data_IF_853076227590
#
_entry.id   IF_853076227590
#
_cell.length_a   1.000
_cell.length_b   1.000
_cell.length_c   1.000
_cell.angle_alpha   90.00
_cell.angle_beta   90.00
_cell.angle_gamma   90.00
#
_symmetry.space_group_name_H-M   'P 1'
#
loop_
_entity.id
_entity.type
_entity.pdbx_description
1 polymer ?
#
# COMPACT_ATOMS: atom_id res chain seq x y z
N UNK A 1 16.10 -4.86 -7.50
CA UNK A 1 15.46 -3.45 -6.80
C UNK A 1 15.62 -2.44 -7.56
N UNK A 2 14.02 -1.55 -7.37
CA UNK A 2 13.95 -0.31 -7.93
C UNK A 2 13.50 0.50 -6.98
N UNK A 3 14.00 1.88 -7.52
CA UNK A 3 13.76 3.19 -6.76
C UNK A 3 13.09 4.23 -7.48
N UNK A 4 12.02 4.21 -7.04
CA UNK A 4 10.90 5.50 -7.76
C UNK A 4 10.56 6.31 -7.01
N UNK A 5 10.19 7.74 -7.49
CA UNK A 5 9.39 8.85 -6.92
C UNK A 5 7.41 8.49 -7.40
N UNK A 6 6.97 8.86 -6.57
CA UNK A 6 5.27 9.22 -6.91
C UNK A 6 4.60 10.40 -6.56
N UNK A 7 4.02 11.17 -7.17
CA UNK A 7 3.39 12.27 -6.50
C UNK A 7 1.85 12.48 -5.62
N UNK A 8 1.64 13.03 -4.97
CA UNK A 8 0.58 12.73 -4.08
C UNK A 8 -1.33 12.47 -4.60
N UNK A 9 -1.56 12.11 -4.34
CA UNK A 9 -3.24 11.70 -4.91
C UNK A 9 -3.63 12.95 -5.64
N UNK A 10 -3.53 14.67 -5.38
CA UNK A 10 -3.93 15.56 -5.87
C UNK A 10 -3.28 16.12 -7.41
N UNK A 11 -1.65 15.42 -7.23
CA UNK A 11 -1.10 15.47 -7.93
C UNK A 11 -0.11 16.86 -8.10
N UNK A 12 0.13 17.48 -7.03
CA UNK A 12 0.80 18.50 -5.71
C UNK A 12 0.05 20.10 -5.90
N UNK A 13 -1.09 20.10 -6.49
CA UNK A 13 -2.06 21.19 -6.61
C UNK A 13 -2.60 21.98 -5.58
N UNK A 14 -2.68 20.75 -4.78
CA UNK A 14 -3.87 21.20 -3.31
C UNK A 14 -2.38 21.53 -2.34
N UNK A 15 -2.32 22.71 -1.58
CA UNK A 15 -0.42 23.08 -0.87
C UNK A 15 -1.11 24.07 0.36
N UNK A 16 -2.45 24.81 0.29
CA UNK A 16 -2.80 25.77 1.34
C UNK A 16 -3.93 24.79 1.72
N UNK A 17 -4.55 25.54 2.94
CA UNK A 17 -5.91 25.64 3.99
C UNK A 17 -6.91 26.73 3.01
N UNK A 18 -6.55 26.82 2.50
CA UNK A 18 -7.16 28.24 1.21
C UNK A 18 -7.66 27.26 0.12
N UNK A 19 -7.05 25.82 -0.07
CA UNK A 19 -7.59 25.79 -1.60
C UNK A 19 -8.56 24.88 -1.21
N UNK A 20 -8.99 24.15 -2.83
CA UNK A 20 -10.04 23.44 -2.61
C UNK A 20 -9.66 22.26 -3.90
N UNK A 21 -9.78 21.16 -3.25
CA UNK A 21 -9.04 20.29 -4.17
C UNK A 21 -10.84 19.66 -5.84
N UNK A 22 -11.55 20.14 -5.02
CA UNK A 22 -12.82 20.36 -5.75
C UNK A 22 -13.13 21.34 -7.04
N UNK A 23 -11.86 22.52 -7.23
CA UNK A 23 -11.75 23.51 -8.04
C UNK A 23 -10.94 23.42 -8.80
N UNK A 24 -9.26 22.61 -8.00
CA UNK A 24 -7.88 22.38 -8.39
C UNK A 24 -7.51 21.31 -9.48
N UNK A 25 -8.36 20.46 -8.71
CA UNK A 25 -7.51 18.93 -9.80
C UNK A 25 -8.62 18.53 -10.43
N UNK A 26 -8.10 17.97 -11.49
CA UNK A 26 -9.42 17.16 -12.89
C UNK A 26 -9.76 16.11 -11.83
N UNK A 27 -10.99 15.67 -12.11
CA UNK A 27 -11.33 14.33 -11.28
C UNK A 27 -10.72 13.10 -12.50
N UNK A 28 -10.46 13.47 -13.59
CA UNK A 28 -10.03 12.13 -14.35
C UNK A 28 -8.61 11.93 -13.93
N UNK A 29 -7.74 12.88 -13.41
CA UNK A 29 -6.68 12.60 -13.05
C UNK A 29 -5.51 12.50 -11.95
N UNK A 30 -7.35 11.93 -10.92
CA UNK A 30 -6.84 11.89 -9.15
C UNK A 30 -5.98 10.51 -9.32
N UNK A 31 -5.08 10.56 -8.15
CA UNK A 31 -4.28 9.24 -7.92
C UNK A 31 -3.35 9.11 -8.76
N UNK A 32 -2.73 10.06 -9.67
CA UNK A 32 -1.50 9.83 -10.08
C UNK A 32 -0.27 8.79 -10.10
N UNK A 33 -0.26 7.92 -11.20
CA UNK A 33 0.75 6.51 -10.51
C UNK A 33 2.08 6.56 -11.27
N UNK A 34 3.47 6.59 -10.69
CA UNK A 34 4.63 5.94 -11.28
C UNK A 34 4.18 4.93 -12.28
N UNK A 35 4.52 4.66 -13.33
CA UNK A 35 4.29 3.32 -14.19
C UNK A 35 3.73 3.68 -15.63
N UNK A 36 3.34 2.36 -16.28
CA UNK A 36 3.62 1.14 -16.25
C UNK A 36 4.68 1.02 -15.89
N UNK A 37 5.49 -0.30 -15.44
CA UNK A 37 6.67 -1.27 -14.86
C UNK A 37 6.04 -2.05 -15.53
N UNK A 38 7.23 -2.26 -17.05
CA UNK A 38 7.22 -3.78 -17.38
C UNK A 38 7.92 -4.48 -16.53
N UNK A 39 7.88 -5.92 -16.01
CA UNK A 39 8.59 -6.65 -15.77
C UNK A 39 9.02 -7.96 -16.12
N UNK A 40 10.26 -7.55 -16.75
CA UNK A 40 10.68 -8.98 -17.86
C UNK A 40 10.90 -10.11 -17.36
N UNK A 41 9.77 -11.09 -18.05
CA UNK A 41 10.04 -12.74 -18.01
C UNK A 41 8.39 -12.84 -16.70
N UNK A 42 7.81 -11.80 -16.75
CA UNK A 42 6.65 -11.83 -16.06
C UNK A 42 5.38 -12.23 -17.16
N UNK A 43 4.49 -13.57 -16.95
CA UNK A 43 3.33 -13.64 -17.63
C UNK A 43 2.46 -14.02 -17.07
N UNK A 44 1.57 -13.96 -17.46
CA UNK A 44 -0.14 -14.43 -17.32
C UNK A 44 -0.08 -15.65 -16.31
N UNK A 45 -0.86 -15.78 -15.03
CA UNK A 45 -0.89 -16.90 -14.26
C UNK A 45 0.19 -16.68 -13.35
N UNK A 46 1.45 -15.62 -13.56
CA UNK A 46 2.11 -15.79 -12.53
C UNK A 46 1.96 -14.94 -11.44
N UNK A 47 2.77 -15.35 -9.67
CA UNK A 47 2.65 -13.76 -9.06
C UNK A 47 3.94 -13.01 -9.38
N UNK A 48 3.28 -11.85 -9.15
CA UNK A 48 4.56 -10.49 -9.05
C UNK A 48 4.30 -10.53 -7.19
N UNK A 49 6.08 -10.40 -6.87
CA UNK A 49 6.16 -10.50 -5.72
C UNK A 49 6.00 -8.93 -5.44
N UNK A 50 6.44 -7.78 -4.75
CA UNK A 50 6.78 -6.44 -4.81
C UNK A 50 6.73 -5.92 -3.35
N UNK A 51 8.30 -6.13 -3.00
CA UNK A 51 8.79 -6.10 -1.13
C UNK A 51 9.02 -4.34 -0.78
N UNK A 52 8.82 -4.11 0.04
CA UNK A 52 8.15 -2.57 -0.23
C UNK A 52 9.65 -2.27 1.07
N UNK A 53 10.99 -1.64 0.80
CA UNK A 53 12.13 -1.82 1.87
C UNK A 53 11.72 -0.53 2.38
N UNK A 54 11.72 0.19 0.93
CA UNK A 54 11.37 2.04 1.97
C UNK A 54 10.51 2.71 1.55
N UNK A 55 10.13 3.66 2.50
CA UNK A 55 8.69 4.45 1.88
C UNK A 55 9.09 5.89 2.61
N UNK A 56 9.44 6.71 2.24
CA UNK A 56 9.94 7.73 2.52
C UNK A 56 8.68 9.31 2.28
N UNK A 57 8.36 10.51 2.52
CA UNK A 57 7.62 11.38 2.17
C UNK A 57 8.88 12.22 1.89
N UNK A 58 8.38 13.02 0.32
CA UNK A 58 9.86 13.94 -0.39
C UNK A 58 9.47 15.36 -0.05
N UNK A 59 8.50 15.83 0.87
CA UNK A 59 8.36 17.49 1.25
C UNK A 59 8.44 17.12 2.72
N UNK A 60 7.92 18.05 3.54
CA UNK A 60 8.07 18.09 4.77
C UNK A 60 6.81 18.87 4.99
N UNK A 61 5.77 18.52 4.26
CA UNK A 61 4.44 18.84 4.11
C UNK A 61 3.14 17.58 3.66
N UNK A 62 2.81 17.61 4.23
CA UNK A 62 1.13 16.82 3.88
C UNK A 62 0.29 17.21 3.46
N UNK A 63 -1.34 16.93 2.84
CA UNK A 63 -2.47 17.01 2.96
C UNK A 63 -3.69 16.37 3.44
N UNK A 64 -4.52 16.63 3.65
CA UNK A 64 -5.67 16.05 3.60
C UNK A 64 -6.78 17.03 3.62
N UNK A 65 -8.13 16.11 3.17
CA UNK A 65 -9.20 16.80 2.45
C UNK A 65 -10.52 16.32 2.75
N UNK A 66 -11.66 16.99 3.06
CA UNK A 66 -12.65 16.52 2.87
C UNK A 66 -13.26 17.13 1.60
N UNK A 67 -14.73 16.60 1.07
CA UNK A 67 -15.10 17.00 -0.44
C UNK A 67 -16.40 16.69 0.35
N UNK A 68 -17.60 17.41 -0.01
CA UNK A 68 -19.09 17.20 0.06
C UNK A 68 -19.14 15.99 -1.31
N UNK A 69 -20.05 15.32 -0.46
CA UNK A 69 -20.48 13.64 -1.18
C UNK A 69 -19.47 12.85 -0.90
N UNK A 70 -18.45 12.92 -0.51
CA UNK A 70 -17.77 11.96 -0.07
C UNK A 70 -16.80 11.55 1.06
N UNK A 71 -16.23 10.29 1.23
CA UNK A 71 -15.98 10.42 2.69
C UNK A 71 -16.76 8.69 3.14
N UNK A 72 -16.53 8.69 4.26
CA UNK A 72 -17.20 7.18 4.65
C UNK A 72 -18.68 7.60 5.78
N UNK A 73 -18.24 8.74 6.19
CA UNK A 73 -20.10 9.55 7.02
C UNK A 73 -20.28 9.90 5.17
N UNK A 74 -20.67 10.29 4.00
CA UNK A 74 -21.00 10.70 3.68
C UNK A 74 -22.34 9.91 3.28
N UNK A 75 -23.48 10.99 2.28
CA UNK A 75 -24.59 10.07 2.02
C UNK A 75 -23.66 9.49 1.06
N UNK A 76 -24.91 8.52 0.24
CA UNK A 76 -24.82 7.82 -1.28
C UNK A 76 -26.03 7.43 -1.60
N UNK A 77 -25.97 7.29 -3.02
CA UNK A 77 -27.15 7.32 -3.66
C UNK A 77 -28.38 6.12 -2.94
N UNK A 78 -27.98 5.19 -1.96
CA UNK A 78 -28.66 4.43 -1.09
C UNK A 78 -29.19 4.52 0.40
N UNK A 79 -28.06 5.25 0.45
CA UNK A 79 -28.54 5.97 1.92
C UNK A 79 -28.25 7.05 2.29
N UNK A 80 -29.41 7.90 2.38
CA UNK A 80 -29.81 9.44 2.53
C UNK A 80 -29.24 9.81 4.06
N UNK A 81 -28.22 10.76 4.19
CA UNK A 81 -28.07 11.67 5.80
C UNK A 81 -29.25 12.56 6.01
N UNK A 82 -29.62 12.69 7.43
CA UNK A 82 -30.42 13.26 7.74
C UNK A 82 -29.38 15.06 8.12
N UNK A 83 -27.92 15.19 7.63
CA UNK A 83 -27.40 16.07 8.06
C UNK A 83 -26.77 16.65 6.48
N UNK A 84 -27.01 18.08 6.56
CA UNK A 84 -25.66 18.52 4.87
C UNK A 84 -24.47 17.60 4.88
N UNK A 85 -24.67 18.11 3.16
CA UNK A 85 -22.78 17.29 3.21
C UNK A 85 -22.02 17.77 3.82
N UNK A 86 -20.56 17.25 4.08
CA UNK A 86 -19.25 17.99 4.93
C UNK A 86 -18.87 19.14 3.89
N UNK A 87 -18.35 20.20 4.74
CA UNK A 87 -17.75 20.83 4.20
C UNK A 87 -16.18 20.84 3.45
N UNK A 88 -16.20 20.95 2.37
CA UNK A 88 -14.29 20.84 1.66
C UNK A 88 -14.08 22.15 2.83
N UNK A 89 -12.79 20.87 3.12
CA UNK A 89 -11.62 21.75 4.14
C UNK A 89 -10.44 21.04 4.52
N UNK A 90 -9.40 21.85 3.96
CA UNK A 90 -7.66 21.38 3.74
C UNK A 90 -7.55 21.62 5.09
N UNK A 91 -6.51 20.44 5.48
CA UNK A 91 -5.57 20.21 6.52
C UNK A 91 -4.52 20.57 6.05
N UNK A 92 -3.35 20.77 6.10
CA UNK A 92 -2.00 21.13 5.87
C UNK A 92 -1.39 20.22 7.53
N UNK A 93 -0.12 19.36 6.94
CA UNK A 93 0.64 18.37 8.38
C UNK A 93 1.78 19.06 7.97
N UNK A 94 2.77 19.47 8.79
CA UNK A 94 4.35 19.47 8.84
C UNK A 94 4.35 17.86 8.81
N UNK A 95 5.68 17.56 8.30
CA UNK A 95 6.51 16.37 8.13
C UNK A 95 7.47 16.38 8.58
N UNK A 96 8.02 15.59 9.56
CA UNK A 96 9.52 15.24 10.74
C UNK A 96 9.56 14.12 10.35
N UNK A 97 10.41 14.39 8.96
CA UNK A 97 11.13 12.87 9.30
C UNK A 97 12.09 12.00 9.96
N UNK A 98 12.93 12.85 10.47
CA UNK A 98 13.98 13.40 10.93
C UNK A 98 13.32 12.51 12.65
N UNK A 99 12.02 12.99 12.89
CA UNK A 99 12.14 12.48 14.12
C UNK A 99 10.63 11.63 14.12
N UNK A 100 10.15 11.09 12.59
CA UNK A 100 9.02 10.34 12.59
C UNK A 100 7.60 10.62 13.06
N UNK A 101 7.54 11.76 12.89
CA UNK A 101 6.21 12.95 13.62
C UNK A 101 5.40 13.29 12.21
N UNK A 102 4.21 13.42 12.64
CA UNK A 102 3.08 14.68 11.82
C UNK A 102 2.68 15.15 12.61
N UNK A 103 2.69 16.75 12.61
CA UNK A 103 1.50 17.34 13.54
C UNK A 103 0.07 18.05 12.59
N UNK A 104 -0.30 16.88 13.41
CA UNK A 104 -1.93 17.64 13.18
C UNK A 104 -2.28 18.78 14.21
N UNK A 105 -2.71 20.25 13.78
CA UNK A 105 -3.56 21.15 13.91
C UNK A 105 -5.06 21.30 13.67
N UNK A 106 -6.25 21.04 14.61
CA UNK A 106 -7.57 21.58 14.46
C UNK A 106 -7.59 22.95 13.51
N UNK A 107 -8.56 23.06 12.87
CA UNK A 107 -8.65 24.01 12.32
C UNK A 107 -9.60 25.09 13.03
N UNK A 108 -10.39 24.76 14.03
CA UNK A 108 -11.41 25.85 14.68
C UNK A 108 -11.29 25.61 16.26
N UNK A 109 -9.77 25.41 16.33
CA UNK A 109 -9.68 25.60 17.76
C UNK A 109 -8.27 25.50 18.25
N UNK A 110 -7.34 25.41 19.37
CA UNK A 110 -5.94 25.55 19.82
C UNK A 110 -5.37 23.62 19.72
N UNK A 111 -6.22 23.35 19.43
CA UNK A 111 -5.83 21.46 19.48
C UNK A 111 -4.91 21.39 18.38
N UNK A 112 -3.81 20.59 18.98
CA UNK A 112 -2.38 19.64 18.30
C UNK A 112 -1.81 19.04 18.95
N UNK A 113 -2.02 18.02 18.26
CA UNK A 113 -1.07 16.90 18.44
C UNK A 113 -0.02 16.18 17.18
N UNK A 114 1.06 15.30 17.83
CA UNK A 114 1.99 14.87 16.95
C UNK A 114 1.31 13.28 16.65
N UNK A 115 1.64 13.06 15.53
CA UNK A 115 0.84 11.34 14.91
C UNK A 115 2.30 11.26 14.46
N UNK A 116 2.44 9.64 14.74
CA UNK A 116 3.72 8.88 14.11
C UNK A 116 3.72 8.62 12.68
N UNK A 117 4.26 8.72 12.28
CA UNK A 117 4.46 9.00 10.42
C UNK A 117 4.38 7.04 10.50
N UNK A 118 3.61 6.61 9.65
CA UNK A 118 3.78 5.56 9.30
C UNK A 118 3.58 5.33 7.67
N UNK A 119 4.63 5.59 6.62
CA UNK A 119 3.93 5.80 5.45
C UNK A 119 3.77 4.37 4.67
N UNK A 120 3.08 4.88 3.73
CA UNK A 120 2.55 3.54 2.83
C UNK A 120 2.10 3.65 1.38
N UNK A 121 1.65 3.27 0.44
CA UNK A 121 1.10 3.56 -0.56
C UNK A 121 -0.43 3.13 -0.61
N UNK A 122 -1.37 3.87 -1.10
CA UNK A 122 -2.89 3.59 -1.11
C UNK A 122 -2.56 3.00 -2.88
N UNK A 123 -2.32 3.04 -4.15
CA UNK A 123 -2.16 2.71 -4.99
C UNK A 123 -0.91 1.53 -5.60
N UNK A 124 -0.93 0.24 -5.23
CA UNK A 124 -0.54 -0.81 -5.99
C UNK A 124 -1.17 -1.62 -7.40
N UNK A 125 -1.07 -1.79 -7.93
CA UNK A 125 -1.33 -2.88 -8.56
C UNK A 125 -0.73 -3.03 -10.57
N UNK A 126 -1.11 -3.74 -11.16
CA UNK A 126 -0.76 -4.31 -12.29
C UNK A 126 -1.99 -3.94 -13.07
N UNK A 127 -1.86 -4.60 -14.48
CA UNK A 127 -2.53 -4.49 -15.49
C UNK A 127 -3.98 -5.27 -14.75
N UNK A 128 -5.02 -4.81 -15.19
CA UNK A 128 -6.37 -5.51 -14.91
C UNK A 128 -6.48 -7.11 -15.89
N UNK A 129 -7.28 -7.67 -15.62
CA UNK A 129 -7.34 -9.35 -16.46
C UNK A 129 -8.31 -8.70 -17.66
N UNK A 130 -8.69 -9.50 -19.27
CA UNK A 130 -9.09 -9.61 -19.96
C UNK A 130 -9.50 -8.65 -20.56
N UNK A 131 -8.57 -7.82 -20.57
CA UNK A 131 -8.19 -6.61 -21.55
C UNK A 131 -9.50 -5.11 -20.97
N UNK A 132 -9.57 -5.18 -19.40
CA UNK A 132 -10.02 -4.16 -18.88
C UNK A 132 -9.24 -3.01 -18.36
N UNK A 133 -10.23 -1.81 -18.03
CA UNK A 133 -9.61 -0.55 -18.32
C UNK A 133 -10.10 0.07 -17.17
N UNK A 134 -9.14 0.17 -16.15
CA UNK A 134 -9.50 0.57 -14.61
C UNK A 134 -8.80 2.02 -14.28
N UNK A 135 -9.72 2.99 -13.75
CA UNK A 135 -8.95 4.03 -13.11
C UNK A 135 -8.18 3.76 -11.68
N UNK A 136 -6.94 4.49 -11.97
CA UNK A 136 -5.96 4.11 -11.06
C UNK A 136 -7.08 4.51 -9.28
N UNK A 137 -8.09 4.83 -8.70
CA UNK A 137 -8.47 5.15 -7.38
C UNK A 137 -9.42 3.56 -7.86
N UNK A 138 -9.89 3.12 -8.51
CA UNK A 138 -10.37 1.91 -8.54
C UNK A 138 -9.47 0.69 -8.06
N UNK A 139 -9.77 -0.16 -7.37
CA UNK A 139 -9.27 -1.25 -6.60
C UNK A 139 -10.30 -2.56 -6.79
N UNK A 140 -9.21 -3.56 -7.82
CA UNK A 140 -10.05 -4.70 -7.43
C UNK A 140 -9.20 -5.77 -7.61
N UNK A 141 -9.20 -6.94 -8.25
CA UNK A 141 -8.26 -8.03 -8.07
C UNK A 141 -7.19 -8.26 -9.05
N UNK A 142 -6.75 -6.83 -9.11
CA UNK A 142 -5.59 -6.56 -9.70
C UNK A 142 -4.52 -5.86 -9.00
N UNK A 143 -5.24 -5.49 -8.17
CA UNK A 143 -4.81 -4.53 -6.53
C UNK A 143 -5.41 -3.24 -7.02
N UNK A 144 -4.67 -2.22 -7.33
CA UNK A 144 -5.11 -0.52 -7.43
C UNK A 144 -5.16 -0.06 -6.07
N UNK A 145 -6.05 1.15 -6.07
CA UNK A 145 -6.53 1.90 -5.00
C UNK A 145 -7.42 1.29 -3.71
N UNK A 146 -6.14 0.11 -3.33
CA UNK A 146 -6.46 -0.81 -2.14
C UNK A 146 -6.28 0.39 -0.54
N UNK A 147 -5.80 1.50 -0.80
CA UNK A 147 -5.84 2.02 0.51
C UNK A 147 -5.68 1.59 2.14
N UNK A 148 -4.90 0.54 1.95
CA UNK A 148 -4.78 -0.73 3.49
C UNK A 148 -3.21 -0.03 3.59
N UNK A 149 -3.54 0.48 5.29
CA UNK A 149 -1.83 0.60 5.62
C UNK A 149 -1.19 -0.55 6.06
N UNK A 150 -1.30 -1.74 5.24
CA UNK A 150 -0.77 -2.90 5.53
C UNK A 150 -0.16 -2.76 3.90
N UNK A 151 -0.17 -1.58 3.12
CA UNK A 151 1.06 -1.71 2.02
C UNK A 151 2.18 -0.85 2.30
N UNK A 152 3.11 -1.17 3.35
CA UNK A 152 4.03 -0.29 3.83
C UNK A 152 5.44 -0.82 3.98
N UNK A 153 6.71 -0.08 4.30
CA UNK A 153 7.83 -0.62 4.28
C UNK A 153 8.02 -1.94 5.26
N UNK A 154 8.36 -2.88 4.90
CA UNK A 154 8.78 -4.24 5.08
C UNK A 154 7.87 -5.17 5.16
N UNK A 155 6.89 -4.80 4.51
CA UNK A 155 5.61 -5.80 3.38
C UNK A 155 6.09 -6.14 2.27
N UNK A 156 5.40 -7.24 1.70
CA UNK A 156 6.09 -8.17 0.40
C UNK A 156 3.87 -8.57 0.19
N UNK A 157 3.78 -7.29 -1.06
CA UNK A 157 2.49 -7.53 -1.93
C UNK A 157 2.68 -8.32 -2.63
N UNK A 158 1.57 -9.69 -3.24
CA UNK A 158 1.73 -10.09 -4.02
C UNK A 158 0.67 -9.97 -4.98
N UNK A 159 0.12 -9.73 -6.18
CA UNK A 159 -0.22 -9.25 -7.39
C UNK A 159 -0.27 -11.14 -8.43
N UNK A 160 -1.27 -10.82 -9.11
CA UNK A 160 -1.95 -11.70 -9.86
C UNK A 160 -1.24 -10.94 -11.37
N UNK A 161 -0.03 -11.68 -12.22
CA UNK A 161 0.06 -11.37 -13.19
C UNK A 161 -0.72 -11.35 -14.26
N UNK A 162 -1.36 -10.29 -15.05
CA UNK A 162 -2.71 -10.46 -16.14
C UNK A 162 -2.27 -10.60 -17.62
N UNK A 163 -0.94 -9.84 -17.16
CA UNK A 163 -0.90 -9.72 -18.83
C UNK A 163 0.66 -9.35 -19.01
N UNK A 164 1.32 -9.62 -20.24
CA UNK A 164 2.73 -9.68 -20.41
C UNK A 164 3.57 -8.56 -19.66
N UNK A 165 4.73 -8.61 -18.84
CA UNK A 165 4.92 -7.79 -18.28
C UNK A 165 4.60 -6.96 -16.96
N UNK A 166 3.12 -7.35 -16.75
CA UNK A 166 2.63 -7.54 -15.33
C UNK A 166 2.29 -6.01 -15.32
N UNK A 167 3.17 -5.28 -16.22
CA UNK A 167 2.66 -3.35 -16.05
C UNK A 167 2.19 -2.50 -14.98
N UNK A 168 3.48 -3.10 -14.03
CA UNK A 168 3.19 -2.37 -12.42
C UNK A 168 3.14 -1.05 -12.47
N UNK A 169 2.35 -0.38 -11.54
CA UNK A 169 1.80 1.14 -10.99
C UNK A 169 2.17 1.11 -9.37
N UNK A 170 2.42 2.26 -8.86
CA UNK A 170 2.75 2.13 -7.68
C UNK A 170 2.32 4.02 -7.62
N UNK A 171 2.04 4.27 -6.80
CA UNK A 171 1.34 5.73 -6.43
C UNK A 171 0.32 6.00 -5.54
N UNK A 172 -0.38 7.26 -5.02
CA UNK A 172 -0.96 7.59 -3.78
C UNK A 172 -0.34 7.51 -2.60
N UNK A 173 0.70 8.23 -1.94
CA UNK A 173 1.63 7.98 -0.67
C UNK A 173 0.43 8.93 0.33
N UNK A 174 0.43 8.27 1.41
CA UNK A 174 0.12 8.62 2.48
C UNK A 174 1.27 8.36 3.76
N UNK A 175 1.37 9.73 4.38
CA UNK A 175 2.53 9.92 5.47
C UNK A 175 1.49 9.15 6.61
N UNK A 176 -0.22 8.86 6.46
CA UNK A 176 -0.44 8.21 8.11
C UNK A 176 -1.74 7.72 7.43
N UNK A 177 -2.25 6.93 7.17
CA UNK A 177 -4.13 7.01 7.18
C UNK A 177 -4.66 5.94 8.24
N UNK A 178 -5.95 6.05 8.80
CA UNK A 178 -6.93 5.30 9.98
C UNK A 178 -7.23 4.37 9.29
N UNK A 179 -7.70 3.21 9.75
CA UNK A 179 -8.46 2.48 9.23
C UNK A 179 -9.90 2.53 8.52
N UNK A 180 -10.10 2.21 7.36
CA UNK A 180 -11.21 2.63 6.12
C UNK A 180 -11.09 4.17 5.79
N UNK A 181 -9.90 4.67 5.76
CA UNK A 181 -10.08 5.93 5.27
C UNK A 181 -10.93 6.97 5.20
N UNK A 182 -11.54 7.14 6.46
CA UNK A 182 -12.77 7.52 7.30
C UNK A 182 -12.94 8.67 6.68
N UNK A 183 -12.22 9.94 6.36
CA UNK A 183 -12.14 11.07 5.88
C UNK A 183 -12.56 11.30 4.02
N UNK A 184 -12.18 10.01 3.61
CA UNK A 184 -12.24 10.34 2.11
C UNK A 184 -10.46 9.87 1.44
N UNK A 185 -9.80 11.19 2.30
CA UNK A 185 -8.71 11.43 2.12
C UNK A 185 -7.64 10.87 3.71
N UNK A 186 -6.39 10.45 3.38
CA UNK A 186 -5.36 10.32 4.44
C UNK A 186 -4.18 11.31 4.64
N UNK A 187 -3.56 11.17 4.84
CA UNK A 187 -2.69 12.19 4.72
C UNK A 187 -1.40 12.37 3.94
N UNK A 188 -2.12 13.06 2.98
CA UNK A 188 -1.47 12.43 1.21
C UNK A 188 0.15 12.75 0.71
N UNK A 189 0.99 12.63 0.64
CA UNK A 189 2.06 12.85 0.41
C UNK A 189 2.53 12.41 -1.54
N UNK A 190 3.77 13.25 -1.81
CA UNK A 190 4.64 13.00 -2.69
C UNK A 190 5.66 11.56 -1.95
N UNK A 191 5.93 10.46 -2.88
CA UNK A 191 7.21 9.67 -1.82
C UNK A 191 8.30 9.27 -2.81
N UNK A 192 9.12 9.21 -2.04
CA UNK A 192 10.31 8.49 -2.53
C UNK A 192 10.42 6.57 -1.98
N UNK A 193 10.13 5.91 -2.71
CA UNK A 193 10.05 4.57 -2.52
C UNK A 193 11.00 3.52 -2.84
N UNK A 194 11.81 2.33 -2.48
CA UNK A 194 12.30 1.44 -2.90
C UNK A 194 11.86 0.16 -2.76
N UNK A 195 11.70 -0.34 -3.84
CA UNK A 195 11.16 -1.65 -3.84
C UNK A 195 11.82 -2.63 -4.77
N UNK A 196 12.08 -4.46 -4.03
CA UNK A 196 12.33 -5.57 -4.68
C UNK A 196 10.89 -5.84 -5.37
N UNK A 197 11.13 -5.89 -6.66
CA UNK A 197 10.47 -6.50 -7.43
C UNK A 197 10.82 -8.14 -7.84
N UNK A 198 9.82 -9.13 -7.72
CA UNK A 198 10.59 -10.74 -7.95
C UNK A 198 9.20 -11.43 -8.68
N UNK A 199 9.34 -12.27 -9.43
CA UNK A 199 8.42 -13.52 -9.94
C UNK A 199 8.69 -14.74 -9.90
N UNK A 200 6.87 -15.22 -9.12
CA UNK A 200 7.26 -17.05 -8.74
C UNK A 200 6.21 -17.21 -10.03
N UNK A 201 6.96 -18.41 -10.72
CA UNK A 201 5.87 -18.44 -12.21
C UNK A 201 4.33 -19.53 -11.59
N UNK A 202 3.49 -19.47 -12.29
CA UNK A 202 1.97 -20.28 -12.19
C UNK A 202 1.53 -19.93 -10.86
N UNK A 203 1.62 -18.98 -9.91
CA UNK A 203 1.50 -18.89 -8.56
C UNK A 203 0.36 -17.56 -8.47
N UNK A 204 -0.20 -17.49 -9.96
CA UNK A 204 -1.01 -16.14 -9.36
C UNK A 204 -2.29 -16.44 -8.56
N UNK A 205 -2.20 -15.68 -7.25
CA UNK A 205 -3.13 -15.58 -6.31
C UNK A 205 -4.54 -14.71 -6.66
N UNK A 206 -6.18 -15.35 -6.77
CA UNK A 206 -7.01 -14.85 -7.11
C UNK A 206 -7.39 -13.10 -6.54
N UNK A 207 -6.97 -12.70 -5.43
CA UNK A 207 -7.19 -11.40 -5.25
C UNK A 207 -5.00 -11.09 -4.46
N UNK A 208 -4.79 -9.60 -4.23
CA UNK A 208 -3.99 -9.56 -3.94
C UNK A 208 -3.79 -9.98 -2.52
N UNK A 209 -2.21 -10.62 -1.89
CA UNK A 209 -2.15 -11.15 -0.71
C UNK A 209 -1.06 -10.00 -0.64
N UNK A 210 -1.04 -10.30 1.17
CA UNK A 210 0.20 -9.18 1.47
C UNK A 210 1.30 -10.06 2.79
N UNK A 211 2.18 -9.96 2.68
CA UNK A 211 2.64 -11.15 3.87
C UNK A 211 3.60 -10.02 5.19
N UNK A 212 3.58 -9.62 5.86
CA UNK A 212 5.10 -8.92 6.77
C UNK A 212 5.25 -9.75 8.34
N UNK A 213 6.26 -9.64 8.96
CA UNK A 213 6.81 -10.37 9.98
C UNK A 213 5.65 -10.91 10.61
N UNK A 214 4.42 -10.07 11.23
CA UNK A 214 3.73 -10.53 11.96
C UNK A 214 2.28 -11.33 11.64
N UNK A 215 1.80 -10.84 10.17
CA UNK A 215 0.83 -10.80 9.21
C UNK A 215 0.91 -12.12 8.09
N UNK A 216 -0.04 -13.38 8.01
CA UNK A 216 -0.29 -13.37 6.53
C UNK A 216 -1.24 -12.37 5.85
N UNK A 217 -1.78 -11.94 5.09
CA UNK A 217 -3.27 -10.88 4.57
C UNK A 217 -3.77 -11.35 3.05
N UNK A 218 -4.92 -11.22 3.09
CA UNK A 218 -5.67 -11.24 1.50
C UNK A 218 -6.55 -10.01 1.63
N UNK A 219 -6.89 -9.74 0.38
CA UNK A 219 -7.88 -8.85 0.15
C UNK A 219 -8.81 -8.71 -0.50
N UNK A 220 -9.71 -7.99 -0.12
CA UNK A 220 -11.08 -7.94 -1.16
C UNK A 220 -11.44 -7.23 -1.31
N UNK A 221 -11.40 -6.25 -2.78
CA UNK A 221 -11.99 -5.27 -2.85
C UNK A 221 -12.91 -4.76 -4.20
N UNK A 222 -14.21 -5.25 -3.25
CA UNK A 222 -15.43 -4.46 -3.94
C UNK A 222 -16.95 -3.99 -3.38
N UNK A 223 -17.91 -4.10 -3.64
CA UNK A 223 -19.31 -3.32 -3.41
C UNK A 223 -20.17 -4.47 -2.87
N UNK A 224 -20.91 -4.85 -1.68
CA UNK A 224 -21.10 -3.93 -0.46
C UNK A 224 -19.82 -4.59 0.21
N UNK A 225 -19.47 -4.01 1.20
CA UNK A 225 -18.18 -4.00 2.48
C UNK A 225 -18.59 -5.62 2.67
N UNK A 226 -20.02 -6.06 2.90
CA UNK A 226 -19.57 -7.49 3.37
C UNK A 226 -19.28 -8.76 2.01
N UNK A 227 -19.30 -8.68 0.88
CA UNK A 227 -18.69 -9.18 -0.34
C UNK A 227 -16.95 -9.01 0.20
N UNK A 228 -16.90 -7.93 -0.13
CA UNK A 228 -15.40 -7.52 0.27
C UNK A 228 -14.91 -8.43 1.30
N UNK A 229 -15.16 -8.40 2.22
CA UNK A 229 -15.33 -9.27 3.88
C UNK A 229 -14.77 -10.62 3.36
N UNK A 230 -15.98 -11.36 2.70
CA UNK A 230 -16.17 -12.72 2.46
C UNK A 230 -15.25 -12.83 1.46
N UNK A 231 -14.64 -12.12 0.91
CA UNK A 231 -13.97 -12.59 -0.70
C UNK A 231 -12.16 -12.65 0.07
N UNK A 232 -12.10 -11.76 0.74
CA UNK A 232 -10.75 -11.75 1.63
C UNK A 232 -10.52 -12.69 2.73
N UNK A 233 -11.84 -13.30 3.16
CA UNK A 233 -11.61 -14.26 4.27
C UNK A 233 -11.68 -15.61 3.40
N UNK A 234 -12.30 -15.67 2.51
CA UNK A 234 -12.29 -16.82 1.41
C UNK A 234 -11.16 -17.39 1.09
N UNK A 235 -10.78 -16.54 0.12
CA UNK A 235 -8.60 -16.61 0.32
C UNK A 235 -7.99 -16.58 1.24
N UNK A 236 -7.96 -16.19 2.27
CA UNK A 236 -7.05 -16.12 3.60
C UNK A 236 -7.45 -17.50 3.95
N UNK A 237 -8.66 -18.12 4.04
CA UNK A 237 -8.78 -19.46 4.87
C UNK A 237 -8.02 -20.55 3.47
N UNK A 238 -8.51 -20.37 2.25
CA UNK A 238 -7.91 -21.65 1.17
C UNK A 238 -6.59 -21.65 1.71
N UNK A 239 -5.79 -20.24 1.44
CA UNK A 239 -4.09 -19.73 1.43
C UNK A 239 -3.36 -20.59 2.64
N UNK A 240 -4.53 -20.80 3.82
CA UNK A 240 -3.70 -21.07 5.07
C UNK A 240 -4.57 -22.34 4.90
N UNK A 241 -5.19 -23.13 4.21
CA UNK A 241 -5.46 -24.42 4.44
C UNK A 241 -4.26 -25.44 3.47
N UNK A 242 -4.31 -24.44 2.64
CA UNK A 242 -3.24 -24.91 1.64
C UNK A 242 -1.46 -24.97 1.74
N UNK A 243 -1.15 -24.12 2.68
CA UNK A 243 -0.25 -23.55 3.46
C UNK A 243 0.82 -25.34 4.31
N UNK A 244 -0.97 -25.10 5.18
CA UNK A 244 -0.55 -25.81 6.28
C UNK A 244 -1.14 -27.26 6.27
N UNK A 245 -1.84 -27.67 4.99
CA UNK A 245 -1.82 -29.11 4.65
C UNK A 245 -3.58 -29.33 5.49
N UNK A 246 -4.65 -28.42 5.86
CA UNK A 246 -5.96 -28.36 6.32
C UNK A 246 -6.90 -28.91 5.86
N UNK A 247 -8.14 -29.69 6.09
CA UNK A 247 -8.80 -29.70 5.56
C UNK A 247 -9.80 -27.96 5.67
N UNK A 248 -10.48 -27.35 4.93
CA UNK A 248 -11.56 -26.27 4.54
C UNK A 248 -11.76 -25.89 5.96
N UNK A 249 -12.82 -26.63 6.86
CA UNK A 249 -13.53 -26.62 8.10
C UNK A 249 -12.02 -26.42 9.03
N UNK A 250 -11.11 -26.92 9.25
CA UNK A 250 -9.96 -26.50 9.97
C UNK A 250 -9.41 -25.27 9.49
N UNK A 251 -9.04 -25.30 8.59
CA UNK A 251 -8.57 -23.72 8.01
C UNK A 251 -9.75 -22.85 8.29
N UNK A 252 -10.95 -23.00 8.31
CA UNK A 252 -11.99 -21.84 8.44
C UNK A 252 -11.90 -21.94 10.13
N UNK A 253 -11.78 -22.64 11.09
CA UNK A 253 -12.10 -22.62 12.21
C UNK A 253 -10.64 -21.83 12.64
N UNK A 254 -9.59 -22.55 12.37
CA UNK A 254 -8.09 -21.37 12.36
C UNK A 254 -8.07 -20.16 12.59
N UNK A 255 -8.54 -19.67 10.93
CA UNK A 255 -8.99 -18.56 11.16
C UNK A 255 -9.89 -17.47 11.42
N UNK A 256 -10.77 -18.34 11.97
CA UNK A 256 -12.27 -17.70 12.41
C UNK A 256 -12.04 -17.31 14.10
N UNK A 257 -11.13 -18.22 14.71
CA UNK A 257 -10.69 -18.17 15.90
C UNK A 257 -9.58 -17.09 16.04
N UNK A 258 -8.44 -16.83 15.58
CA UNK A 258 -7.35 -16.26 15.45
C UNK A 258 -7.28 -15.04 14.39
N UNK A 259 -7.82 -14.90 13.55
CA UNK A 259 -7.68 -13.60 12.54
C UNK A 259 -8.39 -12.28 13.00
N UNK A 260 -8.08 -11.23 12.04
CA UNK A 260 -8.39 -10.40 12.22
C UNK A 260 -9.09 -9.76 11.04
N UNK A 261 -9.84 -8.54 10.81
CA UNK A 261 -10.39 -7.85 9.68
C UNK A 261 -10.62 -6.50 9.38
N UNK A 262 -9.56 -6.04 9.32
CA UNK A 262 -9.60 -4.46 9.35
C UNK A 262 -10.01 -3.69 7.78
N UNK A 263 -10.71 -2.58 8.27
CA UNK A 263 -11.37 -1.74 6.87
C UNK A 263 -10.40 -1.33 6.39
N UNK A 264 -9.66 -1.80 5.11
CA UNK A 264 -9.00 -1.06 4.12
C UNK A 264 -9.01 0.36 3.66
N UNK A 265 -9.91 0.24 3.06
CA UNK A 265 -10.74 1.54 2.92
C UNK A 265 -12.37 1.19 2.43
N UNK A 266 -13.27 2.58 3.17
CA UNK A 266 -14.91 2.21 2.73
C UNK A 266 -15.09 3.75 2.29
N UNK A 267 -14.52 4.53 0.96
CA UNK A 267 -14.54 5.61 -0.13
C UNK A 267 -14.30 5.60 -1.18
N UNK A 268 -13.16 4.49 -1.42
CA UNK A 268 -13.31 4.35 -2.89
C UNK A 268 -14.11 3.56 -3.84
N UNK A 269 -14.01 3.74 -5.23
CA UNK A 269 -15.12 3.09 -6.27
C UNK A 269 -15.80 1.80 -5.82
N UNK A 270 -14.81 0.42 -5.09
CA UNK A 270 -14.53 -0.44 -4.43
C UNK A 270 -14.35 -0.42 -3.30
N UNK A 271 -14.82 -0.95 -1.94
CA UNK A 271 -14.67 -1.40 -0.77
C UNK A 271 -13.37 -1.84 -0.47
N UNK A 272 -12.23 -1.80 0.58
CA UNK A 272 -11.26 -2.81 0.76
C UNK A 272 -11.11 -3.15 2.33
N UNK A 273 -11.67 -4.92 2.17
CA UNK A 273 -11.47 -5.86 3.13
C UNK A 273 -9.74 -6.46 3.70
N UNK A 274 -9.33 -6.08 4.38
CA UNK A 274 -8.29 -7.27 4.50
C UNK A 274 -8.27 -8.58 5.58
N UNK A 275 -8.62 -9.59 5.48
CA UNK A 275 -7.95 -10.45 5.73
C UNK A 275 -6.78 -10.50 6.65
N UNK A 276 -6.64 -10.81 8.14
CA UNK A 276 -5.38 -11.25 8.61
C UNK A 276 -4.89 -12.37 9.10
N UNK A 277 -4.52 -13.35 9.16
CA UNK A 277 -3.66 -14.47 10.42
C UNK A 277 -2.32 -13.89 10.67
N UNK A 278 -2.38 -13.98 12.33
CA UNK A 278 -1.19 -13.98 12.95
C UNK A 278 -0.56 -15.17 12.65
N UNK A 279 0.90 -14.67 12.22
CA UNK A 279 2.58 -15.85 11.63
C UNK A 279 2.43 -16.73 12.58
N UNK A 280 2.46 -16.64 14.06
CA UNK A 280 2.58 -17.93 15.11
C UNK A 280 1.17 -18.65 14.93
N UNK A 281 0.53 -18.98 14.23
CA UNK A 281 -0.86 -19.42 13.93
C UNK A 281 -0.41 -20.55 12.59
N UNK A 282 0.75 -20.24 12.09
CA UNK A 282 1.25 -21.10 10.71
C UNK A 282 2.35 -22.13 11.49
N UNK A 283 2.36 -22.27 12.64
CA UNK A 283 3.33 -22.75 13.07
C UNK A 283 4.58 -23.09 12.11
N UNK A 284 4.78 -22.20 11.63
CA UNK A 284 6.94 -22.05 11.21
C UNK A 284 6.51 -22.85 9.88
N UNK A 285 5.52 -22.69 8.82
CA UNK A 285 4.81 -22.43 8.08
C UNK A 285 5.28 -21.24 6.86
N UNK A 286 6.32 -21.48 5.75
CA UNK A 286 5.92 -19.83 4.96
C UNK A 286 5.54 -20.04 3.85
N UNK A 287 4.77 -18.96 3.37
CA UNK A 287 4.50 -18.60 2.17
C UNK A 287 5.60 -18.81 1.00
N UNK A 288 5.26 -19.20 -0.46
CA UNK A 288 5.78 -19.50 -1.04
C UNK A 288 7.79 -19.94 -1.07
N UNK A 289 7.80 -20.62 -0.36
CA UNK A 289 8.66 -21.22 0.19
C UNK A 289 9.75 -20.25 1.04
N UNK A 290 9.58 -19.37 1.76
CA UNK A 290 9.85 -18.15 2.60
C UNK A 290 10.04 -16.97 1.56
N UNK A 291 9.69 -16.15 0.54
CA UNK A 291 9.88 -15.63 -0.49
C UNK A 291 9.93 -13.69 0.19
N UNK A 292 9.61 -14.05 1.08
CA UNK A 292 8.92 -12.55 2.23
C UNK A 292 10.24 -12.56 2.75
N UNK A 293 10.69 -13.65 3.59
CA UNK A 293 12.13 -13.46 3.91
C UNK A 293 13.13 -13.27 3.86
N UNK A 294 13.41 -13.65 1.79
CA UNK A 294 14.41 -13.57 1.49
C UNK A 294 14.43 -12.14 0.83
N UNK A 295 13.10 -11.32 0.59
CA UNK A 295 12.97 -9.99 0.07
C UNK A 295 13.31 -9.01 1.05
N UNK A 296 13.18 -9.30 2.26
CA UNK A 296 13.07 -8.55 3.40
C UNK A 296 14.61 -8.47 3.69
N UNK A 297 15.58 -9.83 3.82
CA UNK A 297 17.17 -9.76 3.92
C UNK A 297 17.42 -9.25 3.03
N UNK A 298 17.42 -9.21 1.76
CA UNK A 298 17.88 -8.40 0.94
C UNK A 298 17.65 -6.96 0.49
N UNK A 299 16.54 -6.30 1.48
CA UNK A 299 16.32 -4.84 1.92
C UNK A 299 16.79 -4.40 2.78
N UNK A 300 16.86 -5.03 3.69
CA UNK A 300 17.77 -4.42 4.84
C UNK A 300 19.18 -4.74 4.59
N UNK A 301 19.98 -5.57 3.92
CA UNK A 301 21.28 -5.81 3.52
C UNK A 301 21.71 -4.01 2.70
N UNK A 302 20.40 -3.75 1.37
CA UNK A 302 20.99 -2.40 0.71
C UNK A 302 20.41 -1.55 1.76
N UNK A 303 19.08 -0.85 2.86
CA UNK A 303 19.65 0.10 3.68
C UNK A 303 20.43 0.20 4.29
N UNK A 304 21.42 -1.27 5.00
CA UNK A 304 22.60 -1.41 5.59
C UNK A 304 23.66 -0.72 4.57
N UNK A 305 23.95 -0.96 3.65
CA UNK A 305 24.96 -0.46 2.70
C UNK A 305 24.46 0.71 2.27
N UNK A 306 23.13 1.45 2.06
CA UNK A 306 23.24 2.87 1.68
C UNK A 306 22.86 3.84 3.41
N UNK A 307 23.51 3.27 4.29
CA UNK A 307 23.72 3.88 5.61
C UNK A 307 25.26 3.67 6.20
N UNK A 308 26.07 3.06 5.46
CA UNK A 308 27.42 3.37 5.38
C UNK A 308 28.28 4.14 5.40
N UNK A 309 28.86 5.22 5.99
CA UNK A 309 29.56 6.42 5.57
C UNK A 309 30.34 6.36 4.06
N UNK A 310 29.93 7.09 3.06
CA UNK A 310 30.90 7.05 2.14
C UNK A 310 32.81 7.17 1.99
N UNK A 311 32.78 6.19 2.61
CA UNK A 311 34.45 6.12 3.06
C UNK A 311 35.33 4.92 3.22
N UNK A 312 34.72 4.05 2.59
CA UNK A 312 35.33 2.51 3.16
C UNK A 312 35.97 2.27 1.64
N UNK A 313 36.15 2.57 0.67
CA UNK A 313 36.16 2.33 -0.70
C UNK A 313 37.49 3.20 -1.37
N UNK A 314 38.82 3.16 -1.36
CA UNK A 314 39.67 3.39 -1.29
C UNK A 314 41.34 3.66 -0.38
N UNK A 315 41.84 2.38 -0.31
CA UNK A 315 43.41 2.36 -0.11
C UNK A 315 44.29 0.54 0.03
N UNK A 316 43.68 0.99 -1.88
CA UNK A 316 45.21 -0.28 -2.00
C UNK A 316 45.75 0.75 -2.19
N UNK A 317 46.58 0.49 -1.62
CA UNK A 317 48.39 0.88 -1.60
C UNK A 317 49.08 0.20 -2.44
N UNK A 318 49.44 0.91 -3.95
CA UNK A 318 50.42 1.28 -4.34
C UNK A 318 51.77 0.85 -3.92
N UNK A 319 52.65 -0.26 -3.80
CA UNK A 319 53.53 -0.81 -3.60
C UNK A 319 54.16 -0.75 -4.81
N UNK A 320 54.63 0.05 -5.51
CA UNK A 320 55.72 0.26 -6.16
C UNK A 320 57.32 0.46 -5.50
N UNK A 321 57.37 -1.13 -5.42
CA UNK A 321 59.34 -0.77 -5.25
C UNK A 321 59.77 -0.33 -6.26
N UNK A 322 60.71 0.23 -6.19
CA UNK A 322 61.70 1.09 -7.46
C UNK A 322 62.87 0.52 -6.99
N UNK A 323 63.75 -0.67 -7.86
CA UNK A 323 64.70 -1.10 -7.53
C UNK A 323 65.60 -0.22 -8.56
N UNK A 324 66.64 0.14 -8.67
CA UNK A 324 67.93 0.30 -9.00
C UNK A 324 68.62 1.58 -8.30
#
# INVERSE_FOLDING_TARGET
MVELTTEDCFGGVVRTVDDRASKLCDPARLNPVTGPIHVEGAAPGDLLAVHFVDITPRRDWAISTTFPHFGALTTTDETAMLHPPLDEVVWVYEVDTDRGVLRYRARRSDHEVELPLDPMHGTVGVAPAEGEVLRSITPSAHGGNMDTPEVRAGTTLYLPVNVDGAQLAIGDGHCRQGEGELAGTAVEAAMSTVVIVDVVPGAAPAWPRLESDDFLMSTGSVRPLDDAYRISQHDLVGWTGELLGLDPLDALQLVGQTGLAPVGNMVAPNYTMVAKLPRWALGGARAYGGLHERLRHAGAEYLARRRAPSGAYGAEKDHHQGAA
#
